data_IF_180786148781
#
_entry.id   IF_180786148781
#
_cell.length_a   1.000
_cell.length_b   1.000
_cell.length_c   1.000
_cell.angle_alpha   90.00
_cell.angle_beta   90.00
_cell.angle_gamma   90.00
#
_symmetry.space_group_name_H-M   'P 1'
#
loop_
_entity.id
_entity.type
_entity.pdbx_description
1 polymer ?
#
# COMPACT_ATOMS: atom_id res chain seq x y z
N UNK A 1 51.34 21.66 -28.19
CA UNK A 1 50.31 20.92 -27.73
C UNK A 1 49.76 22.18 -27.23
N UNK A 2 48.48 22.08 -27.06
CA UNK A 2 47.32 22.74 -26.29
C UNK A 2 47.44 22.84 -25.03
N UNK A 3 47.76 23.77 -24.39
CA UNK A 3 47.38 24.08 -22.83
C UNK A 3 45.52 23.90 -21.98
N UNK A 4 45.50 24.67 -22.66
CA UNK A 4 43.78 24.94 -22.23
C UNK A 4 42.57 23.95 -22.04
N UNK A 5 43.14 22.63 -22.93
CA UNK A 5 41.93 21.30 -22.69
C UNK A 5 43.08 20.44 -22.26
N UNK A 6 43.53 20.58 -20.72
CA UNK A 6 44.28 19.82 -20.01
C UNK A 6 43.19 19.91 -18.49
N UNK A 7 42.80 18.01 -18.05
CA UNK A 7 41.90 18.33 -16.87
C UNK A 7 42.45 19.22 -15.72
N UNK A 8 44.21 19.19 -15.29
CA UNK A 8 44.41 20.21 -14.25
C UNK A 8 44.25 21.52 -14.84
N UNK A 9 44.17 22.14 -15.96
CA UNK A 9 44.00 22.86 -15.92
C UNK A 9 42.28 23.54 -16.04
N UNK A 10 41.67 22.74 -16.69
CA UNK A 10 39.86 23.19 -16.43
C UNK A 10 39.18 23.50 -14.86
N UNK A 11 39.95 21.80 -14.38
CA UNK A 11 39.58 22.34 -12.61
C UNK A 11 40.15 23.45 -12.20
N UNK A 12 41.38 23.91 -12.77
CA UNK A 12 41.78 25.07 -11.32
C UNK A 12 40.59 26.47 -12.30
N UNK A 13 40.34 26.58 -13.59
CA UNK A 13 39.58 26.81 -14.12
C UNK A 13 38.00 27.25 -13.59
N UNK A 14 37.69 25.77 -13.59
CA UNK A 14 36.23 25.61 -12.36
C UNK A 14 35.87 25.26 -11.04
N UNK A 15 37.22 26.24 -10.21
CA UNK A 15 37.33 25.94 -8.72
C UNK A 15 37.35 24.65 -8.47
N UNK A 16 37.46 23.47 -9.26
CA UNK A 16 37.33 22.21 -8.56
C UNK A 16 39.20 21.94 -8.38
N UNK A 17 39.30 22.67 -7.21
CA UNK A 17 40.55 21.94 -6.33
C UNK A 17 40.56 20.64 -5.21
N UNK A 18 39.54 19.89 -5.27
CA UNK A 18 39.64 18.69 -4.80
C UNK A 18 40.57 17.96 -4.83
N UNK A 19 40.88 17.19 -3.68
CA UNK A 19 42.51 16.45 -3.83
C UNK A 19 42.18 15.12 -4.80
N UNK A 20 43.18 14.97 -5.64
CA UNK A 20 43.04 13.69 -6.53
C UNK A 20 42.55 11.73 -6.20
N UNK A 21 42.65 12.02 -4.65
CA UNK A 21 42.46 10.38 -4.30
C UNK A 21 40.40 10.26 -3.93
N UNK A 22 40.54 11.37 -4.08
CA UNK A 22 38.68 11.38 -3.98
C UNK A 22 38.00 11.84 -5.29
N UNK A 23 38.53 11.77 -6.46
CA UNK A 23 38.31 12.35 -7.87
C UNK A 23 37.80 10.66 -8.09
N UNK A 24 37.40 10.18 -9.50
CA UNK A 24 36.78 9.08 -9.78
C UNK A 24 37.35 9.36 -11.37
N UNK A 25 37.44 7.75 -11.63
CA UNK A 25 38.49 7.57 -12.93
C UNK A 25 37.25 7.76 -14.32
N UNK A 26 37.63 8.52 -14.75
CA UNK A 26 36.68 8.93 -16.30
C UNK A 26 36.01 10.90 -15.82
N UNK A 27 36.14 11.03 -15.12
CA UNK A 27 35.92 12.47 -14.85
C UNK A 27 35.99 13.48 -15.71
N UNK A 28 35.84 14.04 -16.81
CA UNK A 28 35.92 14.76 -17.49
C UNK A 28 34.96 15.96 -17.89
N UNK A 29 35.21 16.84 -19.25
CA UNK A 29 33.61 17.91 -18.90
C UNK A 29 33.02 17.59 -19.24
N UNK A 30 32.46 16.35 -19.63
CA UNK A 30 31.33 16.23 -19.84
C UNK A 30 30.53 15.17 -18.84
N UNK A 31 31.41 14.80 -18.89
CA UNK A 31 30.82 13.45 -17.42
C UNK A 31 31.92 14.43 -15.50
N UNK A 32 30.64 14.27 -14.66
CA UNK A 32 31.27 15.15 -13.21
C UNK A 32 31.29 13.23 -12.64
N UNK A 33 31.73 13.00 -11.82
CA UNK A 33 31.68 12.30 -10.72
C UNK A 33 30.51 11.25 -10.34
N UNK A 34 29.35 12.01 -9.92
CA UNK A 34 28.35 11.34 -10.29
C UNK A 34 28.07 10.81 -11.60
N UNK A 35 27.50 11.15 -12.49
CA UNK A 35 27.29 10.75 -13.95
C UNK A 35 28.81 9.44 -14.28
N UNK A 36 29.52 9.88 -13.98
CA UNK A 36 30.52 8.13 -13.91
C UNK A 36 30.23 7.47 -13.16
N UNK A 37 29.70 7.50 -12.34
CA UNK A 37 29.45 6.39 -11.22
C UNK A 37 28.00 5.91 -11.57
N UNK A 38 26.92 6.39 -11.94
CA UNK A 38 25.94 6.34 -12.52
C UNK A 38 26.21 5.33 -13.75
N UNK A 39 27.08 5.78 -14.67
CA UNK A 39 27.52 5.06 -15.96
C UNK A 39 28.47 3.64 -15.83
N UNK A 40 28.86 3.78 -14.43
CA UNK A 40 29.87 2.37 -14.15
C UNK A 40 28.55 1.56 -13.44
N UNK A 41 27.89 2.02 -13.43
CA UNK A 41 26.36 1.03 -12.40
C UNK A 41 25.83 -0.09 -13.65
N UNK A 42 25.65 0.29 -15.02
CA UNK A 42 25.13 -0.47 -15.98
C UNK A 42 26.54 -1.49 -16.48
N UNK A 43 27.63 -1.43 -16.33
CA UNK A 43 28.52 -2.16 -16.65
C UNK A 43 28.79 -2.85 -15.21
N UNK A 44 28.73 -2.92 -14.04
CA UNK A 44 28.60 -3.32 -12.75
C UNK A 44 27.73 -4.64 -12.80
N UNK A 45 27.68 -5.48 -11.93
CA UNK A 45 27.05 -6.56 -11.78
C UNK A 45 27.35 -7.64 -11.94
N UNK A 46 28.86 -8.26 -12.04
CA UNK A 46 29.34 -8.89 -12.32
C UNK A 46 30.52 -9.19 -10.92
N UNK A 47 30.92 -10.64 -10.52
CA UNK A 47 31.45 -11.02 -9.71
C UNK A 47 33.38 -10.72 -10.20
N UNK A 48 34.14 -10.33 -9.37
CA UNK A 48 35.61 -10.71 -9.54
C UNK A 48 35.96 -11.51 -9.40
N UNK A 49 37.00 -12.30 -10.30
CA UNK A 49 37.78 -13.24 -9.81
C UNK A 49 39.32 -13.63 -9.88
N UNK A 50 39.88 -14.24 -9.25
CA UNK A 50 41.20 -14.36 -9.69
C UNK A 50 41.76 -15.37 -10.90
N UNK A 51 42.87 -15.48 -10.50
CA UNK A 51 42.89 -16.29 -12.44
C UNK A 51 42.84 -17.77 -12.29
N UNK A 52 42.30 -17.96 -10.54
CA UNK A 52 42.13 -20.08 -10.25
C UNK A 52 40.52 -20.35 -10.08
N UNK A 53 39.67 -18.52 -10.45
CA UNK A 53 38.20 -18.73 -10.51
C UNK A 53 37.69 -18.40 -9.21
N UNK A 54 38.42 -18.41 -8.12
CA UNK A 54 37.72 -17.69 -7.09
C UNK A 54 37.45 -16.36 -7.24
N UNK A 55 36.52 -16.02 -6.04
CA UNK A 55 35.48 -14.49 -6.36
C UNK A 55 36.01 -13.84 -4.85
N UNK A 56 37.16 -13.08 -5.84
CA UNK A 56 37.65 -11.86 -4.89
C UNK A 56 36.92 -11.04 -4.57
N UNK A 57 35.92 -10.46 -5.24
CA UNK A 57 34.68 -9.63 -5.04
C UNK A 57 33.43 -9.84 -5.61
N UNK A 58 32.60 -9.94 -5.02
CA UNK A 58 30.75 -10.82 -5.17
C UNK A 58 30.71 -9.55 -5.74
N UNK A 59 29.59 -9.79 -6.42
CA UNK A 59 28.90 -8.82 -7.20
C UNK A 59 27.95 -7.63 -6.29
N UNK A 60 27.55 -6.52 -7.02
CA UNK A 60 26.75 -5.38 -6.13
C UNK A 60 25.37 -6.68 -5.91
N UNK A 61 24.98 -6.10 -4.70
CA UNK A 61 23.73 -6.76 -4.11
C UNK A 61 24.28 -8.59 -3.63
N UNK A 62 25.47 -9.14 -4.25
CA UNK A 62 25.10 -10.42 -3.94
C UNK A 62 26.01 -10.73 -2.48
N UNK A 63 26.28 -10.29 -2.01
CA UNK A 63 27.10 -10.71 -0.63
C UNK A 63 26.79 -11.77 -0.18
N UNK A 64 27.66 -12.59 0.37
CA UNK A 64 27.43 -13.86 0.87
C UNK A 64 27.22 -13.86 2.20
N UNK A 65 27.72 -13.01 3.08
CA UNK A 65 27.78 -12.34 4.10
C UNK A 65 26.10 -12.52 5.07
N UNK A 66 25.82 -13.50 5.80
CA UNK A 66 24.70 -13.00 6.66
C UNK A 66 24.67 -12.48 7.61
N UNK A 67 23.77 -10.95 7.71
CA UNK A 67 23.44 -9.50 8.83
C UNK A 67 23.35 -10.77 10.41
N UNK A 68 23.59 -10.27 11.11
CA UNK A 68 23.00 -10.02 12.50
C UNK A 68 22.10 -9.39 12.47
N UNK A 69 20.81 -9.60 12.30
CA UNK A 69 19.11 -9.10 12.22
C UNK A 69 18.86 -9.02 13.86
N UNK A 70 19.08 -8.22 14.53
CA UNK A 70 18.32 -8.24 15.81
C UNK A 70 17.71 -6.53 15.92
N UNK A 71 16.36 -6.58 16.93
CA UNK A 71 15.79 -5.17 17.07
C UNK A 71 16.12 -5.27 18.15
N UNK A 72 16.79 -4.20 18.93
CA UNK A 72 16.92 -3.53 19.96
C UNK A 72 15.53 -3.30 20.54
N UNK A 73 15.50 -3.70 22.34
CA UNK A 73 14.20 -3.44 22.72
C UNK A 73 14.32 -2.08 23.31
N UNK A 74 13.48 -0.76 22.91
CA UNK A 74 13.15 0.49 23.21
C UNK A 74 11.77 0.66 23.38
N UNK A 75 12.09 1.53 24.88
CA UNK A 75 10.77 2.38 25.12
C UNK A 75 9.81 2.69 23.79
N UNK A 76 10.32 3.30 22.71
CA UNK A 76 9.90 4.23 21.71
C UNK A 76 8.84 3.42 20.90
N UNK A 77 8.81 1.73 20.81
CA UNK A 77 8.12 1.09 20.26
C UNK A 77 6.37 0.94 20.53
N UNK A 78 6.60 1.29 21.72
CA UNK A 78 4.82 1.36 22.41
C UNK A 78 4.63 2.58 22.52
N UNK A 79 5.53 3.91 22.54
CA UNK A 79 5.03 5.20 22.34
C UNK A 79 4.16 5.42 20.95
N UNK A 80 2.48 6.81 21.63
CA UNK A 80 1.89 6.56 20.18
C UNK A 80 2.98 7.39 19.39
N UNK A 81 2.80 6.83 18.30
CA UNK A 81 4.01 7.52 17.20
C UNK A 81 3.07 8.86 16.38
N UNK A 82 1.78 8.69 16.36
CA UNK A 82 1.06 9.48 15.02
C UNK A 82 -0.36 9.79 16.27
N UNK A 83 -0.94 10.97 16.60
CA UNK A 83 -1.94 10.83 17.28
C UNK A 83 -2.56 12.46 16.30
N UNK A 84 -4.14 12.27 16.35
CA UNK A 84 -4.39 13.56 15.65
C UNK A 84 -5.40 14.21 16.90
N UNK A 85 -5.55 15.49 16.41
CA UNK A 85 -6.88 16.14 17.91
C UNK A 85 -7.79 16.32 17.09
N UNK A 86 -9.14 15.92 17.70
CA UNK A 86 -10.45 15.66 17.99
C UNK A 86 -11.28 16.76 16.89
N UNK A 87 -10.35 18.38 17.26
CA UNK A 87 -10.85 19.64 15.91
C UNK A 87 -10.31 19.51 15.02
N UNK A 88 -9.20 18.87 14.46
CA UNK A 88 -8.27 19.04 13.66
C UNK A 88 -8.89 17.43 12.58
N UNK A 89 -9.38 16.53 13.17
CA UNK A 89 -10.23 15.32 12.79
C UNK A 89 -11.45 16.08 11.96
N UNK A 90 -12.35 17.06 12.88
CA UNK A 90 -13.66 17.29 12.38
C UNK A 90 -13.26 18.44 11.04
N UNK A 91 -12.64 19.63 11.27
CA UNK A 91 -12.36 19.85 10.33
C UNK A 91 -11.80 19.30 9.24
N UNK A 92 -11.10 18.41 9.07
CA UNK A 92 -10.71 17.67 8.21
C UNK A 92 -11.68 17.05 7.31
N UNK A 93 -12.88 16.31 8.19
CA UNK A 93 -14.11 15.57 7.97
C UNK A 93 -14.86 16.60 6.52
N UNK A 94 -14.95 17.86 7.00
CA UNK A 94 -15.51 19.04 6.26
C UNK A 94 -14.60 19.69 5.14
N UNK A 95 -13.50 19.87 5.07
CA UNK A 95 -12.65 20.29 4.04
C UNK A 95 -12.74 19.21 3.02
N UNK A 96 -12.62 17.79 3.17
CA UNK A 96 -12.45 16.64 2.47
C UNK A 96 -14.06 16.84 2.10
N UNK A 97 -15.00 16.57 2.54
CA UNK A 97 -16.24 16.68 2.10
C UNK A 97 -16.69 17.58 0.97
N UNK A 98 -16.52 18.36 1.44
CA UNK A 98 -16.62 19.69 0.20
C UNK A 98 -15.62 19.61 -1.03
N UNK A 99 -14.38 18.55 -1.05
CA UNK A 99 -13.34 18.85 -2.02
C UNK A 99 -13.22 17.39 -2.84
N UNK A 100 -13.97 16.36 -2.44
CA UNK A 100 -13.59 14.87 -2.67
C UNK A 100 -14.76 14.55 -4.30
N UNK A 101 -15.75 15.67 -4.20
CA UNK A 101 -16.42 15.51 -5.52
C UNK A 101 -16.15 16.92 -6.37
N UNK A 102 -15.07 17.62 -6.56
CA UNK A 102 -14.88 18.61 -7.04
C UNK A 102 -13.63 17.92 -8.20
N UNK A 103 -14.37 17.91 -9.32
CA UNK A 103 -13.14 17.35 -10.96
C UNK A 103 -12.60 17.95 -11.44
N UNK A 104 -12.67 19.56 -10.97
CA UNK A 104 -11.53 20.71 -11.53
C UNK A 104 -10.58 20.23 -11.03
N UNK A 105 -10.26 19.86 -9.83
CA UNK A 105 -9.11 20.05 -8.78
C UNK A 105 -8.51 18.64 -8.79
N UNK A 106 -6.78 18.44 -9.17
CA UNK A 106 -6.08 17.39 -8.68
C UNK A 106 -5.20 17.81 -7.62
N UNK A 107 -5.16 16.36 -6.66
CA UNK A 107 -4.65 16.29 -6.01
C UNK A 107 -2.68 15.83 -5.92
N UNK A 108 -1.74 16.67 -6.09
CA UNK A 108 0.10 16.95 -5.89
C UNK A 108 0.42 16.00 -5.24
N UNK A 109 0.15 16.11 -3.91
CA UNK A 109 0.85 15.91 -2.46
C UNK A 109 -0.84 15.14 -1.50
N UNK A 110 -0.94 13.83 -1.17
CA UNK A 110 -1.58 13.52 -0.14
C UNK A 110 -0.63 13.80 1.37
N UNK A 111 -0.93 14.33 2.35
CA UNK A 111 -0.87 14.12 3.68
C UNK A 111 -0.95 12.74 4.03
N UNK A 112 -0.25 12.29 5.02
CA UNK A 112 -0.43 10.73 5.71
C UNK A 112 -1.98 10.91 6.86
N UNK A 113 -2.77 10.67 6.54
CA UNK A 113 -4.14 11.42 7.09
C UNK A 113 -4.86 9.26 7.48
N UNK A 114 -5.20 9.37 8.41
CA UNK A 114 -6.02 8.61 8.97
C UNK A 114 -7.00 8.37 8.30
N UNK A 115 -7.37 8.13 7.22
CA UNK A 115 -8.60 8.58 6.07
C UNK A 115 -9.70 7.05 6.48
N UNK A 116 -9.50 6.39 7.13
CA UNK A 116 -10.48 5.19 7.58
C UNK A 116 -11.23 6.03 8.90
N UNK A 117 -11.29 6.68 9.48
CA UNK A 117 -11.49 7.76 10.15
C UNK A 117 -12.46 8.87 9.84
N UNK A 118 -12.41 8.71 8.66
CA UNK A 118 -13.21 9.65 7.78
C UNK A 118 -14.61 9.49 7.01
N UNK A 119 -14.15 8.01 6.73
CA UNK A 119 -15.20 7.62 5.71
C UNK A 119 -16.06 6.78 6.81
N UNK A 120 -17.08 7.77 7.45
CA UNK A 120 -18.45 7.33 7.72
C UNK A 120 -19.02 6.46 7.37
N UNK A 121 -19.27 5.17 6.76
CA UNK A 121 -20.46 4.55 5.99
C UNK A 121 -21.67 5.09 6.80
N UNK A 122 -22.09 5.97 6.70
CA UNK A 122 -23.78 6.56 7.55
C UNK A 122 -24.28 5.82 5.83
N UNK A 123 -24.82 4.19 5.85
CA UNK A 123 -25.35 3.34 5.15
C UNK A 123 -26.53 3.36 5.88
N UNK A 124 -27.79 4.41 5.13
CA UNK A 124 -28.87 4.16 5.92
C UNK A 124 -29.73 2.57 5.95
N UNK A 125 -28.97 1.67 5.50
CA UNK A 125 -28.93 0.24 5.71
C UNK A 125 -28.15 -0.15 6.22
N UNK A 126 -28.53 -0.81 7.64
CA UNK A 126 -27.70 -1.80 9.03
C UNK A 126 -27.53 -3.08 8.18
N UNK A 127 -26.27 -3.53 8.77
CA UNK A 127 -25.68 -4.48 8.21
C UNK A 127 -26.71 -5.87 8.13
N UNK A 128 -27.36 -6.52 7.99
CA UNK A 128 -28.03 -8.10 8.22
C UNK A 128 -27.46 -8.38 9.78
N UNK A 129 -28.15 -9.02 10.65
CA UNK A 129 -27.49 -9.43 11.63
C UNK A 129 -26.99 -10.95 11.40
N UNK A 130 -25.66 -11.17 11.97
CA UNK A 130 -25.20 -12.31 12.22
C UNK A 130 -25.89 -13.37 12.67
N UNK A 131 -26.96 -14.01 11.63
CA UNK A 131 -27.65 -15.40 12.70
C UNK A 131 -27.02 -16.28 13.16
N UNK A 132 -25.77 -16.72 12.55
CA UNK A 132 -25.17 -18.08 12.82
C UNK A 132 -24.61 -17.73 14.20
N UNK A 133 -24.31 -16.31 14.73
CA UNK A 133 -24.00 -16.44 16.23
C UNK A 133 -25.15 -17.12 16.96
N UNK A 134 -26.19 -16.75 16.58
CA UNK A 134 -27.57 -17.39 17.16
C UNK A 134 -27.94 -18.05 17.64
N UNK A 135 -27.80 -18.99 15.91
CA UNK A 135 -28.40 -19.88 15.62
C UNK A 135 -26.76 -20.90 14.63
N UNK A 136 -26.30 -21.66 15.21
CA UNK A 136 -25.29 -22.00 14.37
C UNK A 136 -25.66 -22.96 13.33
N UNK A 137 -24.95 -24.00 12.40
CA UNK A 137 -25.77 -24.52 11.23
C UNK A 137 -25.78 -26.09 12.23
N UNK A 138 -25.05 -26.35 12.78
CA UNK A 138 -25.43 -27.85 13.38
C UNK A 138 -26.42 -27.74 14.44
N UNK A 139 -27.00 -26.82 15.21
CA UNK A 139 -28.03 -26.56 15.75
C UNK A 139 -29.34 -26.23 14.52
N UNK A 140 -29.31 -25.68 13.81
CA UNK A 140 -30.16 -25.69 12.90
C UNK A 140 -30.83 -26.54 11.80
N UNK A 141 -30.35 -27.11 11.47
CA UNK A 141 -30.06 -28.57 10.41
C UNK A 141 -29.26 -29.66 10.78
N UNK A 142 -29.95 -31.11 10.85
CA UNK A 142 -29.38 -32.35 11.14
C UNK A 142 -29.60 -33.16 12.54
N UNK A 143 -29.14 -34.12 12.99
CA UNK A 143 -29.17 -35.21 13.61
C UNK A 143 -29.60 -34.34 15.11
N UNK A 144 -28.72 -33.26 15.37
CA UNK A 144 -28.49 -32.54 16.50
C UNK A 144 -29.47 -31.18 16.61
N UNK A 145 -30.39 -30.87 15.30
CA UNK A 145 -31.16 -29.92 15.20
C UNK A 145 -31.93 -29.64 16.74
N UNK A 146 -32.15 -28.36 16.89
CA UNK A 146 -32.85 -27.92 18.09
C UNK A 146 -34.53 -27.18 17.69
N UNK A 147 -34.03 -26.71 16.39
CA UNK A 147 -35.00 -25.38 15.63
C UNK A 147 -36.10 -26.32 15.72
N UNK A 148 -37.53 -26.09 16.49
CA UNK A 148 -38.87 -26.72 15.92
C UNK A 148 -40.07 -25.95 15.10
N UNK A 149 -39.38 -24.65 15.02
CA UNK A 149 -40.59 -23.74 14.30
C UNK A 149 -39.93 -22.61 13.69
N UNK A 150 -40.33 -21.87 12.43
CA UNK A 150 -39.59 -21.14 11.97
C UNK A 150 -40.19 -19.50 12.87
N UNK A 151 -38.84 -19.08 13.53
CA UNK A 151 -38.81 -17.88 13.94
C UNK A 151 -39.05 -16.55 13.15
N UNK A 152 -38.95 -16.81 11.63
CA UNK A 152 -39.59 -15.42 10.81
C UNK A 152 -40.81 -16.09 9.91
N UNK A 153 -41.88 -15.52 10.56
CA UNK A 153 -43.64 -16.02 9.73
C UNK A 153 -43.36 -15.19 8.64
N UNK A 154 -43.47 -15.14 7.45
CA UNK A 154 -43.48 -14.36 6.79
C UNK A 154 -45.03 -13.46 6.76
N UNK A 155 -46.16 -14.01 7.00
CA UNK A 155 -47.14 -13.63 7.01
C UNK A 155 -47.74 -13.81 8.47
N UNK A 156 -48.67 -12.94 9.19
CA UNK A 156 -49.58 -13.17 10.23
C UNK A 156 -50.21 -13.56 10.51
N UNK A 157 -51.10 -14.03 8.91
CA UNK A 157 -52.20 -14.69 8.90
C UNK A 157 -52.06 -15.37 7.56
N UNK A 158 -53.40 -16.39 7.30
CA UNK A 158 -53.20 -17.56 6.43
C UNK A 158 -53.86 -16.76 5.29
N UNK A 159 -54.26 -15.94 5.64
CA UNK A 159 -54.72 -15.42 3.75
C UNK A 159 -53.45 -14.10 3.43
N UNK A 160 -52.79 -13.66 4.35
CA UNK A 160 -51.40 -13.08 3.98
C UNK A 160 -50.71 -13.94 3.38
N UNK A 161 -50.31 -15.15 3.51
CA UNK A 161 -49.62 -16.10 3.08
C UNK A 161 -50.17 -16.41 1.67
N UNK A 162 -51.03 -16.47 1.52
CA UNK A 162 -52.18 -16.98 0.19
C UNK A 162 -51.59 -15.71 -0.90
N UNK A 163 -51.79 -14.36 0.00
CA UNK A 163 -51.19 -13.12 -1.33
C UNK A 163 -50.02 -13.27 -1.44
N UNK A 164 -49.43 -13.32 -0.53
CA UNK A 164 -47.51 -13.53 -0.66
C UNK A 164 -47.07 -14.61 -1.75
N UNK A 165 -47.97 -16.11 -1.75
CA UNK A 165 -48.00 -16.89 -3.00
C UNK A 165 -48.17 -16.76 -3.87
N UNK A 166 -48.98 -15.91 -4.06
CA UNK A 166 -49.78 -15.88 -5.44
C UNK A 166 -48.99 -14.65 -6.30
N UNK A 167 -48.34 -13.50 -5.87
CA UNK A 167 -47.37 -12.87 -6.32
C UNK A 167 -46.35 -13.43 -6.16
N UNK A 168 -45.62 -14.19 -5.27
CA UNK A 168 -44.02 -14.99 -5.40
C UNK A 168 -44.28 -15.67 -6.60
N UNK A 169 -45.70 -16.59 -7.04
CA UNK A 169 -45.59 -16.77 -8.08
C UNK A 169 -45.75 -16.25 -9.82
N UNK A 170 -46.41 -15.33 -9.80
CA UNK A 170 -46.35 -14.50 -10.65
C UNK A 170 -45.00 -13.80 -10.82
N UNK A 171 -44.15 -13.18 -10.31
CA UNK A 171 -42.70 -13.04 -10.31
C UNK A 171 -42.04 -14.05 -10.73
N UNK A 172 -42.27 -15.14 -10.20
CA UNK A 172 -41.99 -16.62 -10.76
C UNK A 172 -41.75 -16.80 -12.68
N UNK A 173 -43.06 -16.88 -12.73
CA UNK A 173 -43.67 -16.50 -14.47
C UNK A 173 -42.83 -15.58 -15.10
N UNK A 174 -43.10 -14.72 -14.90
CA UNK A 174 -43.03 -12.97 -15.35
C UNK A 174 -41.15 -13.34 -15.38
N UNK A 175 -40.22 -13.69 -14.80
CA UNK A 175 -39.19 -14.00 -14.81
C UNK A 175 -38.55 -15.63 -15.59
N UNK A 176 -39.40 -16.59 -15.90
CA UNK A 176 -39.04 -17.22 -17.21
C UNK A 176 -39.54 -17.13 -17.96
N UNK A 177 -40.63 -15.93 -18.38
CA UNK A 177 -41.05 -15.23 -19.85
C UNK A 177 -39.75 -14.33 -20.07
N UNK A 178 -38.90 -13.52 -19.21
CA UNK A 178 -37.87 -12.72 -19.99
C UNK A 178 -36.34 -13.78 -20.34
#
# INVERSE_FOLDING_TARGET
MGTQKKEKQRRVREGDTRDGNLRVKGENFYHDAKKVKHLNMYKSGRAVRDAKGEIVRAAVLQSTDAPVARVDPNRKWFGNTRVIGQDALTHFRQAMGEKKHDSYSVLLRRNKLPMSLLDEKDTSVSPKPRIIETESYSSTFGPKQQRKKPRTQAASSLEELAEITATDSKAFEEKQYL
#
